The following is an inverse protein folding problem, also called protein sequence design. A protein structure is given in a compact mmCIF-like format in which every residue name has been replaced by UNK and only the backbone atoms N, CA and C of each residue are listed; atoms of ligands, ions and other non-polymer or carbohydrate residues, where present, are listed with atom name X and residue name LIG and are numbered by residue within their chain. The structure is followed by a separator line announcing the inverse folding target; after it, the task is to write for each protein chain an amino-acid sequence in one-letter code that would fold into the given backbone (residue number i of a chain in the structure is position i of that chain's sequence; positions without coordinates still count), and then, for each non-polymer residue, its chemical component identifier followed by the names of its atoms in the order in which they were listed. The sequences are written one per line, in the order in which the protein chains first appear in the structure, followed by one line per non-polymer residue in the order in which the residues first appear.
data_IF_735090424363
#
_entry.id   IF_735090424363
#
_cell.length_a   1.000
_cell.length_b   1.000
_cell.length_c   1.000
_cell.angle_alpha   90.00
_cell.angle_beta   90.00
_cell.angle_gamma   90.00
#
_symmetry.space_group_name_H-M   'P 1'
#
loop_
_entity.id
_entity.type
_entity.pdbx_description
1 polymer ?
#
# COMPACT_ATOMS: atom_id res chain seq x y z
N UNK A 1 28.97 -0.61 -9.53
CA UNK A 1 29.82 -2.41 -9.19
C UNK A 1 28.83 -2.19 -8.11
N UNK A 2 27.71 -3.02 -7.64
CA UNK A 2 27.42 -3.22 -6.24
C UNK A 2 28.33 -4.06 -5.37
N UNK A 3 28.87 -3.86 -4.23
CA UNK A 3 29.75 -4.28 -3.27
C UNK A 3 28.78 -4.94 -1.86
N UNK A 4 29.01 -5.86 -2.00
CA UNK A 4 29.19 -6.82 -0.08
C UNK A 4 27.06 -6.24 0.38
N UNK A 5 26.40 -7.54 0.09
CA UNK A 5 25.96 -7.38 1.16
C UNK A 5 26.39 -7.80 2.64
N UNK A 6 26.26 -7.35 3.76
CA UNK A 6 26.96 -7.73 4.96
C UNK A 6 25.61 -8.82 5.68
N UNK A 7 25.80 -9.95 5.87
CA UNK A 7 24.51 -10.85 6.36
C UNK A 7 24.64 -11.01 7.71
N UNK A 8 23.96 -10.62 8.94
CA UNK A 8 24.13 -11.20 10.27
C UNK A 8 22.86 -12.42 10.32
N UNK A 9 23.28 -13.30 10.26
CA UNK A 9 22.43 -14.78 10.13
C UNK A 9 23.20 -15.23 11.87
N UNK A 10 21.42 -15.61 12.59
CA UNK A 10 21.47 -16.04 14.06
C UNK A 10 22.32 -17.96 13.98
N UNK A 11 22.52 -18.02 15.13
CA UNK A 11 22.75 -19.35 15.39
C UNK A 11 21.27 -20.90 14.84
N UNK A 12 20.23 -20.04 14.46
CA UNK A 12 19.47 -21.28 13.83
C UNK A 12 19.27 -20.27 12.50
N UNK A 13 20.09 -19.87 11.98
CA UNK A 13 19.87 -19.36 10.70
C UNK A 13 18.70 -18.72 10.11
N UNK A 14 18.50 -17.89 11.17
CA UNK A 14 17.23 -16.76 11.08
C UNK A 14 17.88 -15.56 11.02
N UNK A 15 17.26 -14.76 9.93
CA UNK A 15 17.41 -12.81 9.62
C UNK A 15 17.35 -12.13 10.52
N UNK A 16 18.12 -11.76 11.71
CA UNK A 16 18.49 -10.93 12.64
C UNK A 16 18.04 -9.27 12.65
N UNK A 17 18.16 -9.19 11.49
CA UNK A 17 17.60 -7.48 11.19
C UNK A 17 17.82 -7.60 9.54
N UNK A 18 16.33 -7.01 9.22
CA UNK A 18 16.01 -7.34 7.35
C UNK A 18 16.30 -5.70 7.20
N UNK A 19 17.39 -5.15 7.37
CA UNK A 19 17.58 -3.61 6.84
C UNK A 19 18.08 -4.16 5.67
N UNK A 20 17.81 -4.24 4.88
CA UNK A 20 18.75 -3.75 3.28
C UNK A 20 19.17 -2.68 2.77
N UNK A 21 20.63 -2.17 3.10
CA UNK A 21 20.71 -1.12 2.98
C UNK A 21 21.12 -1.12 1.11
N UNK A 22 20.80 -0.30 0.60
CA UNK A 22 21.28 0.34 -0.56
C UNK A 22 22.28 1.47 -0.17
N UNK A 23 23.65 1.51 -0.63
CA UNK A 23 24.23 2.56 -0.65
C UNK A 23 24.63 3.12 -2.17
N UNK A 24 24.48 4.32 -2.33
CA UNK A 24 24.53 5.28 -3.50
C UNK A 24 25.83 5.92 -3.56
N UNK A 25 26.89 5.84 -3.50
CA UNK A 25 27.95 6.63 -4.30
C UNK A 25 28.08 7.99 -4.63
N UNK A 26 27.56 9.40 -4.42
CA UNK A 26 27.08 10.50 -5.28
C UNK A 26 28.29 11.32 -4.64
N UNK A 27 29.18 11.53 -5.82
CA UNK A 27 29.99 12.66 -5.47
C UNK A 27 31.32 12.31 -4.42
N UNK A 28 31.28 11.11 -4.26
CA UNK A 28 32.20 10.14 -3.05
C UNK A 28 31.59 10.40 -1.87
N UNK A 29 30.32 10.82 -1.52
CA UNK A 29 29.56 10.65 -0.52
C UNK A 29 28.41 9.34 -0.66
N UNK A 30 28.76 8.30 0.53
CA UNK A 30 27.91 7.32 0.99
C UNK A 30 26.56 7.75 0.85
N UNK A 31 25.89 7.46 0.33
CA UNK A 31 24.26 7.52 1.03
C UNK A 31 23.23 6.70 1.16
N UNK A 32 22.94 6.00 2.54
CA UNK A 32 22.35 4.97 2.78
C UNK A 32 20.95 4.74 2.87
N UNK A 33 20.41 4.47 2.14
CA UNK A 33 18.92 4.29 1.65
C UNK A 33 18.43 3.13 2.55
N UNK A 34 17.61 2.99 3.68
CA UNK A 34 16.93 2.24 3.67
C UNK A 34 15.83 1.59 3.03
N UNK A 35 15.70 0.12 2.76
CA UNK A 35 14.66 -0.30 2.27
C UNK A 35 13.93 -0.72 3.27
N UNK A 36 13.09 -0.52 3.64
CA UNK A 36 12.28 -0.81 5.07
C UNK A 36 10.59 -1.90 4.08
N UNK A 37 10.95 -3.02 4.10
CA UNK A 37 9.45 -3.89 4.08
C UNK A 37 10.10 -5.12 2.86
N UNK A 38 10.59 -6.27 3.18
CA UNK A 38 11.10 -7.19 2.15
C UNK A 38 9.71 -8.44 3.29
N UNK A 39 8.82 -8.30 3.12
CA UNK A 39 7.63 -8.91 3.19
C UNK A 39 7.96 -10.74 3.58
N UNK A 40 8.04 -11.06 4.64
CA UNK A 40 7.93 -12.44 5.01
C UNK A 40 6.91 -13.72 4.59
N UNK A 41 7.50 -14.73 4.49
CA UNK A 41 6.95 -15.81 3.19
C UNK A 41 5.46 -16.22 3.33
N UNK A 42 4.69 -15.93 4.22
CA UNK A 42 3.01 -16.48 4.53
C UNK A 42 1.91 -15.42 3.98
N UNK A 43 2.50 -14.21 3.02
CA UNK A 43 1.96 -13.29 2.16
C UNK A 43 1.60 -13.66 0.61
N UNK A 44 2.90 -14.82 0.48
CA UNK A 44 3.23 -14.57 -1.13
C UNK A 44 2.22 -15.25 -1.87
N UNK A 45 1.89 -16.54 -1.25
CA UNK A 45 0.38 -17.62 -1.64
C UNK A 45 -1.02 -17.03 -1.37
N UNK A 46 -1.27 -15.67 -0.66
CA UNK A 46 -2.71 -15.51 -0.28
C UNK A 46 -2.48 -14.45 -1.36
N UNK A 47 -1.64 -13.48 -1.42
CA UNK A 47 -1.25 -12.36 -2.63
C UNK A 47 -1.46 -12.92 -4.17
N UNK A 48 -0.92 -13.93 -4.55
CA UNK A 48 -1.09 -14.69 -5.61
C UNK A 48 -2.65 -14.97 -6.11
N UNK A 49 -3.53 -15.14 -5.21
CA UNK A 49 -5.41 -15.79 -5.47
C UNK A 49 -5.25 -14.25 -6.01
N UNK A 50 -5.00 -12.91 -5.21
CA UNK A 50 -5.31 -11.42 -5.39
C UNK A 50 -4.99 -10.63 -6.41
N UNK A 51 -3.74 -11.22 -7.01
CA UNK A 51 -3.88 -10.77 -8.51
C UNK A 51 -4.09 -11.43 -9.45
N UNK A 52 -5.32 -12.47 -8.77
CA UNK A 52 -6.55 -13.01 -10.28
C UNK A 52 -7.49 -12.45 -9.94
N UNK A 53 -7.66 -11.20 -9.07
CA UNK A 53 -9.16 -10.60 -9.09
C UNK A 53 -9.38 -10.25 -10.20
N UNK A 54 -10.88 -10.18 -10.59
CA UNK A 54 -11.82 -9.73 -11.68
C UNK A 54 -11.82 -8.32 -11.29
N UNK A 55 -11.11 -7.17 -12.40
CA UNK A 55 -11.16 -6.22 -12.50
C UNK A 55 -12.92 -5.51 -12.37
N UNK A 56 -12.73 -4.93 -11.51
CA UNK A 56 -14.46 -4.22 -11.37
C UNK A 56 -14.67 -3.39 -12.91
N UNK A 57 -15.42 -3.71 -13.28
CA UNK A 57 -15.85 -3.03 -14.71
C UNK A 57 -16.99 -2.06 -14.51
N UNK A 58 -17.63 -1.95 -13.28
CA UNK A 58 -18.66 -0.87 -12.87
C UNK A 58 -19.66 -1.28 -12.36
N UNK A 59 -20.09 -3.01 -12.45
CA UNK A 59 -21.22 -3.52 -11.79
C UNK A 59 -20.81 -4.77 -10.85
N UNK A 60 -21.55 -5.18 -9.95
CA UNK A 60 -21.82 -5.90 -9.03
C UNK A 60 -20.87 -4.71 -7.90
N UNK A 61 -20.59 -4.07 -8.17
CA UNK A 61 -19.70 -3.12 -6.69
C UNK A 61 -19.66 -3.81 -5.35
N UNK A 62 -21.01 -4.18 -4.77
CA UNK A 62 -21.13 -4.78 -3.43
C UNK A 62 -19.88 -5.78 -3.17
N UNK A 63 -19.87 -6.61 -4.25
CA UNK A 63 -19.23 -8.01 -4.17
C UNK A 63 -17.56 -7.56 -4.35
N UNK A 64 -17.28 -6.52 -5.35
CA UNK A 64 -15.80 -6.39 -5.53
C UNK A 64 -15.35 -5.63 -4.12
N UNK A 65 -16.15 -4.36 -3.77
CA UNK A 65 -15.80 -4.22 -2.64
C UNK A 65 -15.10 -5.05 -1.40
N UNK A 66 -16.19 -5.86 -1.26
CA UNK A 66 -16.20 -6.59 -0.05
C UNK A 66 -14.89 -7.58 -0.52
N UNK A 67 -14.27 -8.15 -1.83
CA UNK A 67 -13.15 -9.05 -2.19
C UNK A 67 -11.68 -7.56 -1.46
N UNK A 68 -12.05 -6.18 -2.27
CA UNK A 68 -10.91 -5.31 -1.93
C UNK A 68 -10.36 -4.98 -0.62
N UNK A 69 -11.68 -4.77 0.23
CA UNK A 69 -11.69 -4.95 2.13
C UNK A 69 -10.94 -6.17 2.27
N UNK A 70 -11.20 -6.99 1.69
CA UNK A 70 -11.15 -8.36 2.48
C UNK A 70 -9.01 -7.91 2.21
N UNK A 71 -8.54 -7.89 0.81
CA UNK A 71 -7.31 -7.45 0.30
C UNK A 71 -6.37 -6.67 1.37
N UNK A 72 -7.13 -5.57 1.44
CA UNK A 72 -6.77 -4.93 2.14
C UNK A 72 -6.56 -4.69 3.74
N UNK A 73 -7.33 -5.60 4.07
CA UNK A 73 -7.16 -6.04 5.49
C UNK A 73 -5.71 -7.08 5.81
N UNK A 74 -5.90 -7.97 4.94
CA UNK A 74 -4.66 -8.98 4.32
C UNK A 74 -3.38 -8.13 4.35
N UNK A 75 -3.27 -7.07 3.80
CA UNK A 75 -2.71 -6.13 4.17
C UNK A 75 -2.18 -5.49 5.11
N UNK A 76 -3.22 -5.29 5.85
CA UNK A 76 -2.85 -4.23 7.19
C UNK A 76 -3.18 -2.68 6.85
N UNK A 77 -3.41 -2.68 5.83
CA UNK A 77 -3.52 -1.29 5.46
C UNK A 77 -4.68 -0.61 4.98
N UNK A 78 -5.94 -1.07 5.87
CA UNK A 78 -7.26 -0.92 5.63
C UNK A 78 -7.51 0.16 6.29
N UNK A 79 -6.62 0.51 7.56
CA UNK A 79 -7.06 1.56 8.73
C UNK A 79 -6.70 2.47 8.00
N UNK A 80 -6.15 3.52 6.60
CA UNK A 80 -5.79 4.42 5.72
C UNK A 80 -7.37 5.08 5.67
N UNK A 81 -7.96 3.90 5.91
CA UNK A 81 -9.34 4.75 5.33
C UNK A 81 -10.04 5.89 6.94
N UNK A 82 -9.79 5.34 7.84
CA UNK A 82 -10.40 5.96 8.96
C UNK A 82 -9.20 6.55 10.10
N UNK A 83 -8.01 6.83 9.36
CA UNK A 83 -6.68 7.52 9.92
C UNK A 83 -7.25 8.77 9.53
N UNK A 84 -7.22 10.27 10.07
CA UNK A 84 -7.22 11.08 9.31
C UNK A 84 -5.78 11.67 9.36
N UNK A 85 -5.04 12.58 8.44
CA UNK A 85 -4.34 12.83 7.82
C UNK A 85 -3.44 13.56 8.47
N UNK A 86 -2.25 13.43 9.49
CA UNK A 86 -1.59 13.82 10.55
C UNK A 86 -1.09 15.70 10.16
N UNK A 87 -1.68 16.69 10.85
CA UNK A 87 -1.09 17.98 10.33
C UNK A 87 0.56 17.93 10.70
N UNK A 88 1.07 18.32 9.79
CA UNK A 88 2.62 18.31 10.04
C UNK A 88 2.92 19.54 11.57
N UNK A 89 3.10 18.89 12.18
CA UNK A 89 3.89 20.34 13.03
C UNK A 89 5.57 20.55 13.03
N UNK A 90 6.07 21.82 12.77
CA UNK A 90 7.60 21.63 12.24
C UNK A 90 8.27 20.96 13.12
N UNK A 91 8.01 21.06 14.79
CA UNK A 91 8.56 20.91 15.59
C UNK A 91 8.52 19.50 16.18
N UNK A 92 8.15 18.26 14.93
CA UNK A 92 7.01 16.78 15.23
C UNK A 92 8.48 15.68 15.81
N UNK A 93 8.18 15.28 16.77
CA UNK A 93 9.10 14.56 17.38
C UNK A 93 9.23 13.12 16.47
N UNK A 94 10.73 12.69 16.31
CA UNK A 94 11.11 11.89 15.06
C UNK A 94 9.78 10.70 15.34
N UNK A 95 9.16 10.01 16.20
CA UNK A 95 7.81 9.45 16.55
C UNK A 95 6.64 9.92 15.46
N UNK A 96 6.26 10.70 15.44
CA UNK A 96 5.23 11.49 14.47
C UNK A 96 5.85 11.18 12.94
N UNK A 97 7.37 11.79 12.98
CA UNK A 97 7.74 11.62 11.30
C UNK A 97 7.38 9.95 10.85
N UNK A 98 7.90 9.58 11.61
CA UNK A 98 7.80 7.76 11.37
C UNK A 98 6.18 7.65 10.82
N UNK A 99 5.26 8.29 12.02
CA UNK A 99 3.93 7.65 11.81
C UNK A 99 3.52 8.16 10.42
N UNK A 100 4.21 9.49 10.15
CA UNK A 100 3.53 10.22 8.69
C UNK A 100 3.72 9.07 7.62
N UNK A 101 5.47 9.20 7.74
CA UNK A 101 5.73 8.46 6.68
C UNK A 101 5.07 6.79 6.39
N UNK A 102 5.21 6.18 7.49
CA UNK A 102 4.11 5.14 7.20
C UNK A 102 3.20 5.15 6.72
N UNK A 103 1.93 5.98 7.12
CA UNK A 103 1.08 6.49 6.88
C UNK A 103 0.45 6.74 5.60
N UNK A 104 1.84 7.75 4.66
CA UNK A 104 1.87 7.76 3.48
C UNK A 104 1.97 6.63 2.25
N UNK A 105 3.40 5.66 3.20
CA UNK A 105 3.62 4.57 2.30
C UNK A 105 2.23 3.57 2.31
N UNK A 106 1.51 3.26 3.34
CA UNK A 106 0.51 2.59 3.73
C UNK A 106 -1.08 3.21 2.49
N UNK A 107 -1.43 4.35 2.49
CA UNK A 107 -1.91 5.09 1.33
C UNK A 107 -1.85 4.91 0.20
N UNK A 108 -0.48 5.53 -0.22
CA UNK A 108 0.14 4.60 -1.54
C UNK A 108 0.13 3.45 -2.05
N UNK A 109 0.37 2.45 -1.32
CA UNK A 109 -0.02 1.13 -1.30
C UNK A 109 -1.57 0.44 -1.72
N UNK A 110 -2.84 0.94 -0.51
CA UNK A 110 -3.85 1.17 -0.43
C UNK A 110 -4.44 1.70 -2.08
N UNK A 111 -4.28 2.59 -2.52
CA UNK A 111 -4.41 3.17 -3.58
C UNK A 111 -4.01 2.38 -5.12
N UNK A 112 -3.02 2.02 -5.04
CA UNK A 112 -2.13 1.09 -5.81
C UNK A 112 -3.28 -0.16 -6.10
N UNK A 113 -3.54 -0.36 -5.32
CA UNK A 113 -4.34 -1.94 -5.19
C UNK A 113 -6.18 -1.81 -5.34
N UNK A 114 -6.13 -0.69 -5.04
CA UNK A 114 -7.73 -0.29 -5.29
C UNK A 114 -7.61 0.03 -7.07
N UNK A 115 -6.66 1.07 -7.63
CA UNK A 115 -6.90 1.31 -8.82
C UNK A 115 -6.58 -0.04 -9.82
N UNK A 116 -5.13 -1.31 -9.09
CA UNK A 116 -5.00 -1.74 -9.43
C UNK A 116 -6.45 -3.39 -9.69
N UNK A 117 -7.58 -2.98 -8.90
CA UNK A 117 -8.92 -3.51 -8.72
C UNK A 117 -9.36 -2.85 -10.09
N UNK A 118 -9.29 -2.31 -10.65
CA UNK A 118 -10.35 -1.25 -11.81
C UNK A 118 -10.18 -1.69 -12.82
N UNK A 119 -10.80 -1.54 -14.30
CA UNK A 119 -11.20 -1.91 -15.21
C UNK A 119 -9.59 -0.38 -16.04
N UNK A 120 -9.54 -0.48 -17.18
CA UNK A 120 -8.51 0.89 -17.48
C UNK A 120 -9.59 2.16 -17.73
N UNK A 121 -11.05 1.89 -18.04
CA UNK A 121 -11.66 2.95 -18.10
C UNK A 121 -11.99 3.97 -16.41
N UNK A 122 -12.06 2.86 -15.62
CA UNK A 122 -12.21 3.49 -14.47
C UNK A 122 -10.72 4.15 -13.56
N UNK A 123 -9.57 3.38 -14.38
CA UNK A 123 -8.28 3.93 -13.46
C UNK A 123 -8.35 5.25 -14.14
N UNK A 124 -8.46 5.41 -15.48
CA UNK A 124 -8.16 6.94 -16.15
C UNK A 124 -9.11 7.97 -15.37
N UNK A 125 -10.46 7.65 -14.75
CA UNK A 125 -10.79 8.90 -14.33
C UNK A 125 -10.41 8.70 -13.13
N UNK A 126 -9.83 7.79 -12.34
CA UNK A 126 -9.16 8.01 -10.65
C UNK A 126 -8.00 8.42 -10.51
N UNK A 127 -7.41 7.77 -11.58
CA UNK A 127 -5.84 8.33 -10.95
C UNK A 127 -5.40 9.19 -10.30
N UNK A 128 -5.88 10.14 -10.03
CA UNK A 128 -5.29 11.61 -9.99
C UNK A 128 -6.19 11.65 -8.25
N UNK A 129 -6.76 10.78 -8.17
CA UNK A 129 -6.85 11.47 -6.31
C UNK A 129 -5.97 11.16 -5.68
N UNK A 130 -6.00 12.09 -4.60
CA UNK A 130 -4.55 12.47 -3.33
C UNK A 130 -4.61 11.53 -2.59
N UNK A 131 -5.32 11.02 -2.15
CA UNK A 131 -5.87 9.73 -1.16
C UNK A 131 -6.66 8.23 -1.17
N UNK A 132 -6.56 7.39 -0.56
CA UNK A 132 -6.95 5.78 -0.72
C UNK A 132 -8.38 6.25 -0.21
N UNK A 133 -8.74 7.03 1.00
CA UNK A 133 -9.98 7.17 1.09
C UNK A 133 -10.69 8.64 0.08
N UNK A 134 -10.33 9.07 0.04
CA UNK A 134 -10.94 9.74 -0.90
C UNK A 134 -11.47 9.10 -2.39
N UNK A 135 -10.52 8.32 -2.52
CA UNK A 135 -11.14 7.49 -4.03
C UNK A 135 -11.79 6.03 -3.39
N UNK A 136 -11.78 5.58 -2.14
CA UNK A 136 -12.68 4.89 -1.51
C UNK A 136 -14.23 5.40 -1.66
N UNK A 137 -13.96 6.73 -0.84
CA UNK A 137 -15.49 7.48 -0.55
C UNK A 137 -16.30 8.26 -1.87
N UNK A 138 -15.48 8.10 -3.03
CA UNK A 138 -16.08 8.46 -4.27
C UNK A 138 -16.99 7.71 -5.29
N UNK A 139 -16.31 5.74 -4.85
CA UNK A 139 -16.88 4.91 -5.58
C UNK A 139 -18.11 4.60 -5.00
N UNK A 140 -17.49 4.65 -3.32
CA UNK A 140 -18.92 4.65 -2.64
C UNK A 140 -20.03 5.56 -2.99
N UNK A 141 -19.91 6.67 -3.24
CA UNK A 141 -21.21 7.58 -3.68
C UNK A 141 -21.58 7.71 -4.60
N UNK A 142 -21.05 6.47 -5.66
CA UNK A 142 -21.15 6.41 -7.51
C UNK A 142 -22.02 5.31 -7.63
N UNK A 143 -21.25 4.26 -6.82
CA UNK A 143 -21.84 3.13 -7.67
C UNK A 143 -22.45 2.27 -6.39
N UNK A 144 -22.54 2.43 -4.53
CA UNK A 144 -23.78 2.18 -3.84
C UNK A 144 -25.43 2.80 -4.51
N UNK A 145 -25.51 3.74 -4.95
CA UNK A 145 -26.14 4.59 -5.49
C UNK A 145 -27.03 3.83 -6.66
N UNK A 146 -26.47 3.86 -7.62
CA UNK A 146 -26.49 2.48 -8.88
C UNK A 146 -27.06 1.37 -8.74
N UNK A 147 -26.43 0.60 -7.80
CA UNK A 147 -26.47 -0.73 -7.08
C UNK A 147 -27.64 -1.24 -6.62
N UNK A 148 -28.49 -0.08 -6.26
CA UNK A 148 -29.68 0.18 -5.56
C UNK A 148 -31.17 0.39 -6.34
N UNK A 149 -30.66 1.12 -7.84
CA UNK A 149 -31.53 1.26 -8.82
C UNK A 149 -31.89 0.24 -9.70
N UNK A 150 -30.57 -0.84 -9.80
CA UNK A 150 -30.93 -2.30 -10.37
C UNK A 150 -31.76 -3.31 -10.21
N UNK A 151 -32.78 -3.33 -10.19
CA UNK A 151 -34.12 -4.27 -9.80
C UNK A 151 -34.61 -4.54 -10.60
#
# INVERSE_FOLDING_TARGET
MLDSIHKDVDEKGEWKNEQLLLIKMTDGIPLIITLSGFRHTYGSRMMSKFDKLEKFEGWDFKRWKKKMHFLLTILKVVYVFSTPIPELLEDGNLDQIRKQSKLENDNYICLGHILNGMCDALFNVYQNLETAKVLWDAQEAKFMAEDSSSK
#
